data_IF_286138328691
#
_entry.id   IF_286138328691
#
_cell.length_a   1.000
_cell.length_b   1.000
_cell.length_c   1.000
_cell.angle_alpha   90.00
_cell.angle_beta   90.00
_cell.angle_gamma   90.00
#
_symmetry.space_group_name_H-M   'P 1'
#
loop_
_entity.id
_entity.type
_entity.pdbx_description
1 polymer ?
#
# COMPACT_ATOMS: atom_id res chain seq x y z
N UNK A 1 7.07 16.73 -2.81
CA UNK A 1 7.69 18.31 -1.75
C UNK A 1 8.24 17.58 -1.25
N UNK A 2 9.56 18.30 -0.26
CA UNK A 2 10.42 17.70 0.97
C UNK A 2 9.65 18.20 2.20
N UNK A 3 9.25 17.61 2.99
CA UNK A 3 8.98 18.23 4.23
C UNK A 3 9.75 17.95 5.32
N UNK A 4 9.73 18.89 6.47
CA UNK A 4 10.72 18.59 7.62
C UNK A 4 10.10 17.78 8.30
N UNK A 5 10.18 16.60 9.21
CA UNK A 5 10.32 16.14 10.63
C UNK A 5 10.41 16.03 11.55
N UNK A 6 10.21 16.88 12.80
CA UNK A 6 11.24 17.43 13.88
C UNK A 6 10.62 16.10 14.84
N UNK A 7 11.87 15.93 15.66
CA UNK A 7 11.38 14.96 16.87
C UNK A 7 11.93 15.39 17.96
N UNK A 8 11.78 15.15 19.47
CA UNK A 8 12.22 15.29 20.55
C UNK A 8 12.78 14.14 21.16
N UNK A 9 14.05 14.11 21.01
CA UNK A 9 14.60 12.98 21.43
C UNK A 9 16.24 13.42 22.73
N UNK A 10 16.41 12.72 23.06
CA UNK A 10 17.71 12.64 24.32
C UNK A 10 18.58 13.14 23.79
N UNK A 11 19.48 13.85 23.76
CA UNK A 11 21.20 14.15 23.24
C UNK A 11 22.00 13.47 22.81
N UNK A 12 21.78 12.73 24.20
CA UNK A 12 22.58 11.37 24.24
C UNK A 12 22.43 10.40 22.67
N UNK A 13 21.30 10.14 22.56
CA UNK A 13 20.87 9.41 21.48
C UNK A 13 20.85 10.10 20.20
N UNK A 14 21.09 11.65 19.91
CA UNK A 14 21.12 11.93 18.69
C UNK A 14 22.62 12.16 18.42
N UNK A 15 23.44 11.83 19.27
CA UNK A 15 24.71 12.02 19.27
C UNK A 15 25.42 10.65 18.97
N UNK A 16 24.90 9.03 19.04
CA UNK A 16 25.25 7.79 19.25
C UNK A 16 24.50 7.81 18.05
N UNK A 17 23.19 7.90 17.28
CA UNK A 17 22.76 8.09 16.08
C UNK A 17 23.89 8.57 15.00
N UNK A 18 23.84 9.84 15.20
CA UNK A 18 24.83 10.43 14.40
C UNK A 18 25.99 9.83 13.84
N UNK A 19 26.95 9.14 14.69
CA UNK A 19 27.74 8.36 14.44
C UNK A 19 27.47 7.02 14.17
N UNK A 20 26.81 6.57 14.58
CA UNK A 20 26.04 4.93 12.98
C UNK A 20 26.13 5.29 11.72
N UNK A 21 24.71 6.59 11.84
CA UNK A 21 24.83 7.01 10.21
C UNK A 21 26.24 7.49 9.81
N UNK A 22 27.00 8.07 10.25
CA UNK A 22 28.49 8.18 9.72
C UNK A 22 29.29 7.03 9.48
N UNK A 23 29.55 5.90 10.40
CA UNK A 23 29.68 4.93 10.14
C UNK A 23 29.21 4.06 8.78
N UNK A 24 27.74 4.09 8.84
CA UNK A 24 26.98 3.38 7.55
C UNK A 24 27.31 4.26 6.37
N UNK A 25 27.61 5.21 6.31
CA UNK A 25 27.91 6.49 5.45
C UNK A 25 26.97 6.95 4.46
N UNK A 26 25.57 7.11 5.46
CA UNK A 26 24.49 7.07 5.30
C UNK A 26 23.77 8.69 6.36
N UNK A 27 23.35 9.41 5.86
CA UNK A 27 23.08 10.46 6.44
C UNK A 27 21.66 10.24 7.72
N UNK A 28 21.32 10.57 8.52
CA UNK A 28 20.49 9.81 10.06
C UNK A 28 19.11 10.12 8.91
N UNK A 29 18.52 11.76 8.56
CA UNK A 29 17.73 11.47 7.65
C UNK A 29 17.63 10.38 6.69
N UNK A 30 18.37 9.84 6.31
CA UNK A 30 17.86 8.55 4.93
C UNK A 30 18.19 7.35 6.18
N UNK A 31 18.46 7.30 7.01
CA UNK A 31 18.68 6.46 8.08
C UNK A 31 17.00 6.20 8.40
N UNK A 32 16.17 6.98 8.99
CA UNK A 32 15.27 6.86 9.85
C UNK A 32 14.39 6.91 8.27
N UNK A 33 14.09 7.63 7.34
CA UNK A 33 13.13 7.24 6.27
C UNK A 33 13.50 5.62 6.24
N UNK A 34 14.58 5.16 5.60
CA UNK A 34 14.50 3.65 5.44
C UNK A 34 13.77 2.61 6.45
N UNK A 35 13.90 3.08 7.66
CA UNK A 35 13.12 2.87 8.87
C UNK A 35 11.66 3.10 8.52
N UNK A 36 10.75 4.31 8.37
CA UNK A 36 9.75 4.51 8.17
C UNK A 36 9.07 3.64 6.80
N UNK A 37 9.94 3.27 5.95
CA UNK A 37 9.71 2.38 4.61
C UNK A 37 9.89 1.37 5.64
N UNK A 38 10.10 0.52 6.20
CA UNK A 38 10.26 -0.62 6.27
C UNK A 38 9.09 -0.93 7.14
N UNK A 39 8.65 0.02 8.67
CA UNK A 39 7.44 0.10 8.93
C UNK A 39 5.94 -0.19 7.98
N UNK A 40 6.71 0.65 7.21
CA UNK A 40 5.29 0.36 6.46
C UNK A 40 4.97 -0.49 5.57
N UNK A 41 6.02 -0.74 4.68
CA UNK A 41 6.11 -2.60 4.06
C UNK A 41 5.77 -3.10 5.04
N UNK A 42 6.28 -3.28 6.34
CA UNK A 42 5.45 -4.32 7.26
C UNK A 42 3.90 -4.71 7.13
N UNK A 43 3.50 -3.66 6.95
CA UNK A 43 1.59 -3.19 7.28
C UNK A 43 1.41 -3.95 6.10
N UNK A 44 0.53 -5.24 6.53
CA UNK A 44 0.12 -5.48 5.10
C UNK A 44 -0.80 -4.44 4.39
N UNK A 45 -0.41 -4.46 3.35
CA UNK A 45 -1.11 -2.49 3.08
C UNK A 45 -2.49 -3.02 3.01
N UNK A 46 -2.95 -2.23 4.22
CA UNK A 46 -4.44 -2.32 4.77
C UNK A 46 -5.27 -3.08 4.66
N UNK A 47 -4.72 -4.94 4.58
CA UNK A 47 -5.91 -5.62 3.59
C UNK A 47 -6.77 -4.96 2.64
N UNK A 48 -6.24 -4.77 1.47
CA UNK A 48 -7.55 -4.13 0.99
C UNK A 48 -8.39 -5.29 0.12
N UNK A 49 -9.41 -5.31 0.85
CA UNK A 49 -10.02 -6.46 0.96
C UNK A 49 -10.72 -6.63 -0.35
N UNK A 50 -10.10 -7.67 -0.82
CA UNK A 50 -10.08 -8.52 -1.80
C UNK A 50 -9.05 -8.43 -3.14
N UNK A 51 -8.35 -9.69 -3.87
CA UNK A 51 -8.16 -10.00 -4.40
C UNK A 51 -8.17 -8.99 -6.07
N UNK A 52 -6.95 -8.65 -6.38
CA UNK A 52 -7.18 -7.32 -7.62
C UNK A 52 -7.98 -7.40 -8.65
N UNK A 53 -8.43 -8.90 -9.16
CA UNK A 53 -9.57 -9.35 -10.11
C UNK A 53 -10.81 -8.90 -9.54
N UNK A 54 -11.10 -9.69 -8.14
CA UNK A 54 -12.52 -9.47 -7.44
C UNK A 54 -12.64 -8.30 -7.24
N UNK A 55 -11.85 -7.21 -6.95
CA UNK A 55 -11.93 -5.95 -6.53
C UNK A 55 -12.33 -4.86 -8.40
N UNK A 56 -12.18 -5.23 -9.20
CA UNK A 56 -12.12 -4.54 -10.55
C UNK A 56 -13.90 -5.27 -11.00
N UNK A 57 -13.98 -6.18 -10.44
CA UNK A 57 -15.33 -6.96 -11.01
C UNK A 57 -16.49 -6.22 -10.20
N UNK A 58 -16.40 -5.75 -9.02
CA UNK A 58 -17.06 -5.05 -7.64
C UNK A 58 -17.67 -3.98 -8.08
N UNK A 59 -19.00 -3.92 -8.13
CA UNK A 59 -19.96 -2.87 -9.02
C UNK A 59 -20.74 -3.02 -10.13
N UNK A 60 -19.99 -3.39 -10.78
CA UNK A 60 -19.64 -4.19 -12.59
C UNK A 60 -21.56 -4.15 -13.12
N UNK A 61 -21.94 -4.67 -12.20
CA UNK A 61 -23.84 -5.19 -12.18
C UNK A 61 -25.12 -4.16 -11.59
N UNK A 62 -23.97 -3.41 -10.73
CA UNK A 62 -24.85 -2.09 -9.73
C UNK A 62 -25.78 -1.52 -10.92
N UNK A 63 -26.90 -2.31 -10.34
CA UNK A 63 -28.30 -1.52 -10.81
C UNK A 63 -28.73 -2.03 -12.08
N UNK A 64 -27.69 -3.44 -12.95
CA UNK A 64 -28.44 -4.19 -13.87
C UNK A 64 -29.58 -5.23 -13.63
N UNK A 65 -30.46 -4.95 -13.91
CA UNK A 65 -31.54 -6.14 -14.13
C UNK A 65 -31.33 -7.14 -14.80
N UNK A 66 -30.31 -8.52 -13.94
CA UNK A 66 -30.13 -9.60 -15.06
C UNK A 66 -31.04 -10.60 -14.02
N UNK A 67 -31.64 -11.86 -15.14
CA UNK A 67 -32.34 -12.55 -14.54
C UNK A 67 -31.65 -13.91 -15.43
N UNK A 68 -31.68 -14.78 -14.82
CA UNK A 68 -31.63 -16.46 -15.49
C UNK A 68 -31.93 -16.70 -16.85
N UNK A 69 -32.78 -15.78 -17.27
CA UNK A 69 -32.91 -15.80 -19.09
C UNK A 69 -32.42 -15.15 -19.65
N UNK A 70 -31.84 -13.78 -19.19
CA UNK A 70 -30.74 -13.40 -19.96
C UNK A 70 -29.57 -13.55 -20.24
N UNK A 71 -29.03 -14.45 -19.02
CA UNK A 71 -27.77 -15.44 -19.09
C UNK A 71 -28.20 -16.72 -20.25
N UNK A 72 -29.23 -17.23 -19.99
CA UNK A 72 -28.87 -18.36 -20.87
C UNK A 72 -29.30 -17.57 -22.23
N UNK A 73 -29.74 -16.71 -22.57
CA UNK A 73 -29.72 -15.60 -23.79
C UNK A 73 -28.18 -15.47 -24.47
N UNK A 74 -27.05 -15.12 -23.28
CA UNK A 74 -26.31 -14.82 -23.34
C UNK A 74 -25.42 -15.75 -23.52
N UNK A 75 -25.56 -16.98 -23.20
CA UNK A 75 -25.17 -18.00 -23.81
C UNK A 75 -25.33 -19.04 -25.30
N UNK A 76 -26.37 -18.70 -25.51
CA UNK A 76 -26.86 -18.82 -27.14
C UNK A 76 -26.18 -17.81 -28.02
N UNK A 77 -25.91 -16.97 -27.32
CA UNK A 77 -25.25 -15.87 -28.35
C UNK A 77 -23.88 -16.39 -28.57
N UNK A 78 -23.13 -16.85 -27.47
CA UNK A 78 -21.69 -16.33 -27.33
C UNK A 78 -21.13 -18.03 -27.99
N UNK A 79 -22.21 -19.11 -27.75
CA UNK A 79 -21.93 -20.40 -28.47
C UNK A 79 -22.02 -20.84 -29.74
N UNK A 80 -22.82 -19.87 -30.72
CA UNK A 80 -23.47 -19.33 -32.06
C UNK A 80 -22.13 -19.31 -32.48
#
# INVERSE_FOLDING_TARGET
MQTKLTLRLDEKLIREAKVYAAEAEVSLSQLVANYFRLLMNGRPAARKTGAPVTRSLRGVLKGAQVDEQAYLRHLEAKYR
#
